data_IF_700724352636
#
_entry.id   IF_700724352636
#
_cell.length_a   1.000
_cell.length_b   1.000
_cell.length_c   1.000
_cell.angle_alpha   90.00
_cell.angle_beta   90.00
_cell.angle_gamma   90.00
#
_symmetry.space_group_name_H-M   'P 1'
#
loop_
_entity.id
_entity.type
_entity.pdbx_description
1 polymer ?
#
# COMPACT_ATOMS: atom_id res chain seq x y z
N UNK A 1 5.44 17.78 -19.28
CA UNK A 1 5.43 16.30 -19.27
C UNK A 1 5.76 16.33 -17.19
N UNK A 2 6.70 16.46 -16.72
CA UNK A 2 6.82 16.79 -15.27
C UNK A 2 5.57 16.73 -14.40
N UNK A 3 4.83 18.61 -14.89
CA UNK A 3 3.75 18.50 -13.92
C UNK A 3 2.69 17.49 -13.84
N UNK A 4 2.28 17.04 -14.97
CA UNK A 4 1.26 16.15 -15.04
C UNK A 4 1.37 14.96 -13.82
N UNK A 5 2.79 14.42 -14.67
CA UNK A 5 3.02 13.03 -13.31
C UNK A 5 2.89 13.46 -12.12
N UNK A 6 3.59 14.84 -11.69
CA UNK A 6 3.00 15.35 -9.93
C UNK A 6 1.61 15.27 -9.81
N UNK A 7 1.27 16.03 -10.35
CA UNK A 7 -0.18 16.05 -10.14
C UNK A 7 -1.40 15.06 -10.08
N UNK A 8 -0.91 13.52 -10.74
CA UNK A 8 -1.37 12.42 -10.73
C UNK A 8 -0.94 11.80 -9.42
N UNK A 9 0.34 12.01 -9.39
CA UNK A 9 0.99 11.29 -7.80
C UNK A 9 0.22 11.76 -7.01
N UNK A 10 -0.06 13.12 -6.72
CA UNK A 10 -0.74 14.30 -5.37
C UNK A 10 -2.21 13.63 -5.58
N UNK A 11 -2.67 13.14 -6.35
CA UNK A 11 -3.89 12.51 -6.93
C UNK A 11 -4.23 11.35 -5.87
N UNK A 12 -2.84 10.10 -6.01
CA UNK A 12 -3.39 8.81 -5.63
C UNK A 12 -2.63 9.37 -4.25
N UNK A 13 -1.68 10.16 -3.97
CA UNK A 13 -1.88 10.10 -2.27
C UNK A 13 -2.48 11.21 -1.40
N UNK A 14 -3.57 11.89 -2.26
CA UNK A 14 -4.95 11.94 -1.44
C UNK A 14 -5.79 11.16 -1.07
N UNK A 15 -5.91 10.55 -2.30
CA UNK A 15 -7.31 9.28 -2.13
C UNK A 15 -6.40 8.18 -1.08
N UNK A 16 -5.04 8.16 -0.77
CA UNK A 16 -4.52 7.60 -0.08
C UNK A 16 -4.64 7.72 1.69
N UNK A 17 -4.84 9.16 1.76
CA UNK A 17 -5.05 9.75 2.73
C UNK A 17 -6.91 10.30 3.50
N UNK A 18 -7.43 10.23 2.14
CA UNK A 18 -9.01 9.92 2.27
C UNK A 18 -9.19 8.69 2.69
N UNK A 19 -8.78 7.36 2.26
CA UNK A 19 -8.62 5.70 2.39
C UNK A 19 -8.22 6.16 3.84
N UNK A 20 -7.47 6.63 4.16
CA UNK A 20 -6.73 6.39 5.57
C UNK A 20 -7.94 7.27 7.03
N UNK A 21 -8.59 7.76 6.43
CA UNK A 21 -9.67 8.31 6.93
C UNK A 21 -10.85 7.23 7.35
N UNK A 22 -10.79 6.19 6.70
CA UNK A 22 -11.51 4.92 6.72
C UNK A 22 -10.64 4.04 7.20
N UNK A 23 -11.14 3.93 9.36
CA UNK A 23 -10.49 3.69 9.76
C UNK A 23 -10.79 1.86 9.75
N UNK A 24 -9.87 1.19 9.89
CA UNK A 24 -10.13 -0.38 9.99
C UNK A 24 -10.02 -0.71 12.05
N UNK A 25 -10.75 -1.13 12.36
CA UNK A 25 -10.56 -1.58 14.07
C UNK A 25 -8.99 -2.76 13.86
N UNK A 26 -8.36 -1.79 15.21
CA UNK A 26 -7.45 -2.63 15.20
C UNK A 26 -6.56 -2.54 16.50
N UNK A 27 -6.12 -2.97 17.14
CA UNK A 27 -4.62 -3.71 18.49
C UNK A 27 -4.06 -2.58 18.35
N UNK A 28 -3.71 -2.02 17.48
CA UNK A 28 -1.50 -1.32 17.36
C UNK A 28 -2.46 -0.01 16.79
N UNK A 29 -2.96 0.98 16.56
CA UNK A 29 -3.60 1.90 15.95
C UNK A 29 -4.10 2.05 14.98
N UNK A 30 -3.18 3.18 14.02
CA UNK A 30 -3.72 3.77 12.89
C UNK A 30 -3.71 2.66 11.85
N UNK A 31 -4.29 1.84 11.34
CA UNK A 31 -4.77 0.98 10.05
C UNK A 31 -5.97 1.34 9.31
N UNK A 32 -5.95 1.41 8.60
CA UNK A 32 -7.15 1.88 7.05
C UNK A 32 -7.01 1.88 5.69
N UNK A 33 -8.15 1.71 5.17
CA UNK A 33 -7.48 1.69 3.52
C UNK A 33 -6.49 2.49 2.65
N UNK A 34 -5.61 3.15 3.14
CA UNK A 34 -4.81 4.12 2.19
C UNK A 34 -3.63 3.14 1.08
N UNK A 35 -3.83 1.72 1.01
CA UNK A 35 -2.99 1.05 0.04
C UNK A 35 -3.44 0.72 -0.93
N UNK A 36 -4.78 0.58 -0.68
CA UNK A 36 -5.46 0.61 -2.61
C UNK A 36 -5.13 1.54 -4.02
N UNK A 37 -4.93 2.75 -3.33
CA UNK A 37 -4.64 3.74 -4.42
C UNK A 37 -3.20 3.68 -4.63
N UNK A 38 -2.46 3.18 -4.09
CA UNK A 38 -1.03 3.02 -4.18
C UNK A 38 -0.78 1.44 -5.28
N UNK A 39 -1.62 0.50 -4.63
CA UNK A 39 -1.71 -0.56 -5.46
C UNK A 39 -2.34 -0.67 -6.87
N UNK A 40 -3.31 0.20 -7.11
CA UNK A 40 -3.60 0.67 -8.37
C UNK A 40 -2.92 1.37 -9.21
N UNK A 41 -2.20 2.48 -8.62
CA UNK A 41 -1.56 3.26 -9.31
C UNK A 41 0.41 2.78 -9.72
N UNK A 42 1.01 2.02 -9.04
CA UNK A 42 1.75 0.78 -9.43
C UNK A 42 1.66 -0.25 -10.65
N UNK A 43 0.34 -0.50 -10.96
CA UNK A 43 0.01 -1.10 -11.96
C UNK A 43 -0.55 -0.29 -13.18
N UNK A 44 -0.91 1.18 -12.97
CA UNK A 44 -1.38 1.78 -13.94
C UNK A 44 -0.08 2.60 -14.58
N UNK A 45 0.95 3.11 -13.87
CA UNK A 45 1.66 4.27 -13.64
C UNK A 45 3.31 3.52 -13.84
N UNK A 46 3.39 2.47 -13.41
CA UNK A 46 5.02 1.45 -12.92
C UNK A 46 4.97 1.47 -11.47
N UNK A 47 5.67 0.34 -10.98
CA UNK A 47 6.08 -0.10 -10.29
C UNK A 47 6.32 0.83 -9.16
N UNK A 48 7.75 1.61 -9.75
CA UNK A 48 8.57 2.79 -9.06
C UNK A 48 7.49 3.83 -8.40
N UNK A 49 6.66 4.55 -9.71
CA UNK A 49 5.46 4.86 -9.02
C UNK A 49 4.32 5.18 -8.45
N UNK A 50 4.07 3.61 -8.66
CA UNK A 50 3.08 3.21 -7.17
C UNK A 50 3.65 3.01 -5.69
N UNK A 51 5.11 2.51 -5.60
CA UNK A 51 6.12 2.63 -4.29
C UNK A 51 6.32 3.95 -3.67
N UNK A 52 6.35 5.30 -4.97
CA UNK A 52 6.56 6.61 -3.93
C UNK A 52 5.04 6.32 -3.55
N UNK A 53 4.09 6.46 -4.31
CA UNK A 53 2.26 6.78 -3.50
C UNK A 53 2.57 6.32 -2.27
N UNK A 54 2.71 4.40 -2.55
CA UNK A 54 3.05 4.08 -1.11
C UNK A 54 3.37 4.32 0.06
N UNK A 55 4.66 4.76 -0.48
CA UNK A 55 5.48 5.52 0.87
C UNK A 55 5.13 6.47 1.97
N UNK A 56 4.83 7.60 0.52
CA UNK A 56 4.26 9.28 0.84
C UNK A 56 2.89 8.67 1.27
N UNK A 57 2.38 7.85 1.26
CA UNK A 57 0.53 7.77 1.59
C UNK A 57 0.47 7.30 3.12
N UNK A 58 1.86 6.32 2.90
CA UNK A 58 1.18 5.65 4.50
C UNK A 58 2.12 6.70 5.75
N UNK A 59 3.24 7.59 5.09
CA UNK A 59 3.44 8.47 6.07
C UNK A 59 2.45 9.62 6.55
N UNK A 60 1.57 9.67 5.83
CA UNK A 60 0.27 10.60 5.68
C UNK A 60 -0.46 10.13 6.24
N UNK A 61 -1.11 8.72 6.12
CA UNK A 61 -2.06 7.81 6.93
C UNK A 61 -1.36 7.64 8.24
N UNK A 62 -0.01 7.60 8.42
CA UNK A 62 0.28 7.80 10.41
C UNK A 62 -0.22 8.80 10.49
N UNK A 63 0.32 10.42 10.17
CA UNK A 63 0.33 11.64 10.65
C UNK A 63 -0.81 11.33 11.03
N UNK A 64 -1.91 11.55 9.73
CA UNK A 64 -3.67 11.19 10.62
C UNK A 64 -3.99 10.41 11.58
N UNK A 65 -3.11 9.63 11.53
CA UNK A 65 -3.22 8.60 12.95
C UNK A 65 -2.58 9.17 14.04
N UNK A 66 -2.18 9.80 14.73
CA UNK A 66 -0.93 10.48 15.23
C UNK A 66 0.02 9.87 15.63
N UNK A 67 0.52 9.02 14.29
CA UNK A 67 2.20 8.88 14.36
C UNK A 67 1.84 7.49 15.50
N UNK A 68 0.98 6.58 16.05
CA UNK A 68 1.65 5.74 16.76
C UNK A 68 2.74 4.73 17.14
N UNK A 69 3.53 4.68 15.85
CA UNK A 69 4.70 4.05 15.86
C UNK A 69 6.01 5.61 15.85
N UNK A 70 5.76 6.68 15.93
CA UNK A 70 6.76 7.55 16.10
C UNK A 70 7.31 7.49 14.30
N UNK A 71 8.68 8.08 14.26
CA UNK A 71 9.99 7.27 13.44
C UNK A 71 9.59 6.19 12.65
N UNK A 72 9.54 5.12 12.80
CA UNK A 72 9.16 3.66 12.67
C UNK A 72 8.35 3.86 11.38
N UNK A 73 7.35 4.76 11.06
CA UNK A 73 6.63 4.78 10.03
C UNK A 73 7.48 5.38 8.96
N UNK A 74 8.62 5.85 9.08
CA UNK A 74 9.48 5.85 8.42
C UNK A 74 10.04 4.93 7.31
N UNK A 75 11.07 3.43 7.90
CA UNK A 75 10.49 2.48 8.17
C UNK A 75 9.48 1.22 7.42
N UNK A 76 8.51 1.78 7.79
CA UNK A 76 7.54 1.10 6.82
C UNK A 76 6.90 1.83 5.71
N UNK A 77 7.00 3.00 5.51
CA UNK A 77 6.70 3.38 4.41
C UNK A 77 7.92 3.00 3.38
N UNK A 78 8.90 2.77 3.23
CA UNK A 78 9.55 2.05 2.78
C UNK A 78 9.89 0.79 2.31
N UNK A 79 8.73 0.09 3.46
CA UNK A 79 8.69 -1.14 3.47
C UNK A 79 7.81 -1.54 2.56
N UNK A 80 6.62 -0.49 2.75
CA UNK A 80 5.52 -0.26 1.45
C UNK A 80 5.64 0.39 0.56
N UNK A 81 6.77 0.98 -0.01
CA UNK A 81 7.53 1.32 -1.25
C UNK A 81 7.48 -0.03 -2.09
N UNK A 82 8.53 -0.93 -1.26
CA UNK A 82 8.71 -2.48 -1.76
C UNK A 82 7.86 -2.76 -1.91
N UNK A 83 6.66 -3.06 -1.13
CA UNK A 83 5.88 -4.18 -1.59
C UNK A 83 4.87 -3.88 -2.32
N UNK A 84 4.70 -2.40 -2.66
CA UNK A 84 4.03 -1.77 -4.01
C UNK A 84 4.54 -2.11 -5.32
N UNK A 85 6.30 -1.87 -5.51
CA UNK A 85 6.77 -2.29 -6.70
C UNK A 85 6.50 -3.43 -6.69
N UNK A 86 6.76 -5.32 -6.09
CA UNK A 86 6.86 -6.08 -6.16
C UNK A 86 5.29 -6.38 -6.50
N UNK A 87 4.35 -5.85 -5.53
CA UNK A 87 2.88 -6.37 -6.35
C UNK A 87 2.62 -5.82 -7.96
N UNK A 88 3.25 -4.83 -8.37
CA UNK A 88 2.73 -3.79 -9.82
C UNK A 88 3.73 -4.82 -10.79
N UNK A 89 5.03 -5.53 -10.40
CA UNK A 89 5.74 -6.24 -11.01
C UNK A 89 4.97 -8.07 -10.94
N UNK A 90 4.82 -8.52 -10.02
CA UNK A 90 4.01 -8.92 -10.06
C UNK A 90 2.32 -9.83 -10.64
N UNK A 91 2.03 -7.99 -10.65
CA UNK A 91 0.76 -8.20 -11.35
C UNK A 91 0.97 -8.16 -12.89
N UNK A 92 1.97 -7.74 -13.39
CA UNK A 92 2.39 -7.55 -15.13
C UNK A 92 2.61 -9.07 -15.21
N UNK A 93 3.58 -9.54 -14.59
CA UNK A 93 4.04 -10.98 -15.16
C UNK A 93 3.39 -12.10 -14.90
N UNK A 94 2.37 -12.33 -13.92
CA UNK A 94 1.71 -13.13 -13.55
C UNK A 94 0.18 -13.24 -13.43
N UNK A 95 -0.38 -12.51 -12.73
CA UNK A 95 -2.03 -11.91 -12.45
C UNK A 95 -2.24 -11.58 -11.18
N UNK A 96 -3.36 -10.80 -11.05
CA UNK A 96 -3.84 -10.20 -10.14
C UNK A 96 -4.19 -10.40 -8.58
N UNK A 97 -4.31 -12.43 -8.81
CA UNK A 97 -4.70 -13.43 -7.64
C UNK A 97 -3.16 -13.64 -7.28
N UNK A 98 -2.19 -13.78 -7.89
CA UNK A 98 -1.27 -13.99 -7.29
C UNK A 98 -0.17 -12.63 -6.82
N UNK A 99 -0.77 -11.33 -7.34
CA UNK A 99 -0.14 -10.31 -7.00
C UNK A 99 -0.65 -9.85 -5.24
N UNK A 100 -2.37 -9.78 -5.60
CA UNK A 100 -2.61 -9.74 -4.16
C UNK A 100 -2.50 -11.12 -2.80
N UNK A 101 -2.05 -11.89 -2.80
CA UNK A 101 -2.16 -13.16 -2.19
C UNK A 101 -1.01 -12.73 -1.90
N UNK A 102 0.11 -12.14 -2.84
CA UNK A 102 1.65 -11.78 -2.37
C UNK A 102 1.52 -10.36 -1.25
N UNK A 103 0.16 -9.76 -1.85
CA UNK A 103 0.52 -8.19 -0.92
C UNK A 103 -0.23 -8.66 0.78
N UNK A 104 -1.20 -9.82 0.43
CA UNK A 104 -1.86 -10.10 1.97
C UNK A 104 -1.07 -11.02 2.54
N UNK A 105 -0.37 -11.30 2.18
CA UNK A 105 1.27 -12.31 2.97
C UNK A 105 2.53 -11.30 3.52
N UNK A 106 2.45 -10.61 2.75
CA UNK A 106 3.65 -9.34 3.04
C UNK A 106 3.40 -8.87 3.98
N UNK A 107 2.26 -8.02 3.65
CA UNK A 107 1.88 -6.86 4.29
C UNK A 107 2.03 -7.22 5.93
N UNK A 108 0.93 -8.66 6.24
CA UNK A 108 0.25 -8.88 7.31
C UNK A 108 1.26 -9.91 7.90
N UNK A 109 2.21 -10.38 7.62
CA UNK A 109 3.54 -11.21 8.34
C UNK A 109 4.86 -10.62 8.07
N UNK A 110 5.49 -10.35 6.58
CA UNK A 110 6.62 -9.91 6.59
C UNK A 110 6.80 -8.75 6.92
N UNK A 111 6.25 -7.47 6.84
CA UNK A 111 6.55 -6.25 6.87
C UNK A 111 6.48 -5.96 8.38
N UNK A 112 5.40 -6.61 9.34
CA UNK A 112 5.97 -6.52 10.69
C UNK A 112 6.86 -7.42 11.18
N UNK A 113 7.20 -8.57 10.63
CA UNK A 113 8.36 -8.85 11.20
C UNK A 113 10.00 -8.38 12.07
N UNK A 114 10.57 -7.58 11.28
CA UNK A 114 11.32 -6.71 11.88
C UNK A 114 10.90 -6.00 14.01
N UNK A 115 9.56 -5.56 13.52
CA UNK A 115 8.92 -5.14 14.66
C UNK A 115 9.04 -6.09 15.78
N UNK A 116 8.34 -7.62 15.47
CA UNK A 116 9.27 -8.75 16.12
C UNK A 116 10.45 -8.34 17.42
N UNK A 117 11.45 -7.85 16.81
CA UNK A 117 12.71 -8.22 17.44
C UNK A 117 12.84 -6.84 17.89
N UNK A 118 12.26 -5.84 17.36
CA UNK A 118 12.85 -4.12 17.66
C UNK A 118 11.48 -3.74 19.09
N UNK A 119 10.16 -4.47 18.59
CA UNK A 119 9.32 -3.58 19.76
C UNK A 119 9.07 -4.82 21.00
N UNK A 120 8.36 -5.97 20.07
CA UNK A 120 7.92 -7.58 20.91
C UNK A 120 7.65 -8.24 20.63
N UNK A 121 7.46 -9.10 20.83
CA UNK A 121 6.47 -10.45 19.93
C UNK A 121 5.36 -10.22 20.37
N UNK A 122 4.88 -9.70 21.53
CA UNK A 122 3.22 -9.19 21.61
C UNK A 122 2.84 -8.04 20.89
N UNK A 123 3.57 -7.45 20.33
CA UNK A 123 3.15 -6.36 19.54
C UNK A 123 3.04 -6.81 18.15
N UNK A 124 4.13 -7.79 17.61
CA UNK A 124 3.64 -8.40 16.58
C UNK A 124 2.85 -9.08 16.19
N UNK A 125 2.48 -10.20 17.23
CA UNK A 125 1.37 -11.48 16.85
C UNK A 125 -0.01 -10.39 17.36
N UNK A 126 0.12 -9.05 17.89
CA UNK A 126 -1.05 -8.71 18.23
C UNK A 126 -1.70 -7.52 16.68
N UNK A 127 -0.70 -7.04 15.87
CA UNK A 127 -0.63 -6.63 14.94
C UNK A 127 -0.93 -7.58 13.34
N UNK A 128 -0.80 -8.53 13.70
CA UNK A 128 -1.03 -9.45 12.64
C UNK A 128 -2.47 -9.40 12.12
N UNK A 129 -3.41 -9.29 13.09
CA UNK A 129 -5.21 -9.62 12.29
C UNK A 129 -5.61 -8.27 11.90
N UNK A 130 -5.11 -7.54 12.77
CA UNK A 130 -5.47 -5.95 12.08
C UNK A 130 -4.87 -5.86 10.48
N UNK A 131 -3.46 -6.25 10.41
CA UNK A 131 -2.89 -6.07 8.89
C UNK A 131 -3.30 -7.02 7.75
N UNK A 132 -3.99 -8.47 8.71
CA UNK A 132 -4.76 -8.71 7.60
C UNK A 132 -5.91 -8.94 7.06
N UNK A 133 -6.90 -8.10 7.71
CA UNK A 133 -7.57 -7.55 7.55
C UNK A 133 -7.73 -6.72 6.76
N UNK A 134 -7.03 -5.45 6.95
CA UNK A 134 -6.54 -4.44 6.02
C UNK A 134 -5.68 -4.45 4.63
N UNK A 135 -5.12 -5.60 4.78
CA UNK A 135 -4.57 -6.19 3.57
C UNK A 135 -5.40 -6.61 2.26
N UNK A 136 -6.77 -7.92 3.05
CA UNK A 136 -7.74 -8.34 2.34
C UNK A 136 -8.38 -7.10 1.77
N UNK A 137 -9.09 -5.93 2.67
CA UNK A 137 -9.40 -5.09 2.32
C UNK A 137 -8.99 -4.09 1.07
N UNK A 138 -7.64 -3.36 1.78
CA UNK A 138 -6.82 -3.24 0.58
C UNK A 138 -6.97 -4.21 -0.88
N UNK A 139 -6.48 -4.58 -0.69
CA UNK A 139 -5.92 -5.54 -1.64
C UNK A 139 -7.23 -6.14 -3.12
N UNK A 140 -7.95 -6.31 -2.09
CA UNK A 140 -9.32 -6.70 -2.38
C UNK A 140 -10.23 -5.48 -3.20
N UNK A 141 -10.16 -4.15 -2.63
CA UNK A 141 -10.66 -2.91 -3.52
C UNK A 141 -9.44 -2.90 -4.45
N UNK A 142 -8.48 -3.20 -4.77
CA UNK A 142 -7.45 -2.41 -5.94
C UNK A 142 -7.83 -3.71 -6.89
N UNK A 143 -7.97 -5.39 -6.68
CA UNK A 143 -8.46 -6.37 -7.05
C UNK A 143 -9.37 -6.10 -8.15
N UNK A 144 -10.58 -5.25 -7.48
CA UNK A 144 -12.17 -4.68 -8.16
C UNK A 144 -11.84 -4.01 -8.95
N UNK A 145 -11.23 -2.83 -8.82
CA UNK A 145 -11.23 -1.78 -9.29
C UNK A 145 -10.41 -1.86 -10.65
N UNK A 146 -8.78 -2.31 -10.20
CA UNK A 146 -7.74 -2.77 -11.51
C UNK A 146 -8.58 -2.66 -12.86
N UNK A 147 -9.08 -3.75 -12.70
CA UNK A 147 -9.89 -4.62 -14.62
C UNK A 147 -10.53 -3.23 -15.22
N UNK A 148 -11.21 -2.26 -14.16
CA UNK A 148 -12.10 -1.29 -14.73
C UNK A 148 -11.72 -0.69 -15.06
N UNK A 149 -9.98 -0.25 -14.48
CA UNK A 149 -9.18 1.21 -14.78
C UNK A 149 -8.10 1.01 -15.58
N UNK A 150 -7.93 -0.19 -15.94
CA UNK A 150 -6.70 -0.66 -17.11
C UNK A 150 -7.06 -0.39 -18.49
N UNK A 151 -8.41 0.21 -19.25
CA UNK A 151 -8.68 0.72 -20.22
C UNK A 151 -7.76 2.35 -20.17
N UNK A 152 -7.74 2.65 -18.98
CA UNK A 152 -7.31 4.36 -19.04
C UNK A 152 -6.00 4.05 -19.51
N UNK A 153 -5.63 5.26 -20.77
CA UNK A 153 -4.02 5.32 -21.37
C UNK A 153 -3.40 6.02 -20.09
N UNK A 154 -2.54 5.44 -19.52
CA UNK A 154 -1.44 6.11 -18.32
C UNK A 154 -0.03 5.86 -19.08
N UNK A 155 0.82 6.53 -18.58
CA UNK A 155 2.05 6.52 -19.12
C UNK A 155 2.74 4.96 -18.85
N UNK A 156 2.39 4.43 -17.56
CA UNK A 156 3.15 3.14 -17.03
C UNK A 156 2.79 1.80 -17.71
N UNK A 157 1.66 2.15 -18.82
CA UNK A 157 1.86 0.73 -19.81
C UNK A 157 2.73 1.64 -21.00
N UNK A 158 3.99 0.95 -20.29
CA UNK A 158 4.92 0.46 -22.12
C UNK A 158 4.55 -0.72 -22.69
N UNK A 159 3.91 0.11 -23.94
CA UNK A 159 3.65 -0.88 -24.88
C UNK A 159 3.97 -2.22 -25.07
N UNK A 160 3.23 -3.80 -25.17
CA UNK A 160 3.02 -4.97 -25.65
C UNK A 160 4.19 -5.16 -26.59
#
# INVERSE_FOLDING_TARGET
MISRKISVYALFIALSAVGAALKIPSSVGSIGLDSFPSLIAGVLLGGISGGIIAGIGHILSASLGGFPLGPFHVVIGLEMFLLVVVYSWLHKKYSIYIASIMFIIANSVLLPLPFLYVISEKFYFAAIPSLFIAAVLNGGVAAVLLPRLQSIKMWGKSRE
#
